data_IF_981771168562
#
_entry.id   IF_981771168562
#
_cell.length_a   1.000
_cell.length_b   1.000
_cell.length_c   1.000
_cell.angle_alpha   90.00
_cell.angle_beta   90.00
_cell.angle_gamma   90.00
#
_symmetry.space_group_name_H-M   'P 1'
#
loop_
_entity.id
_entity.type
_entity.pdbx_description
1 polymer ?
#
# COMPACT_ATOMS: atom_id res chain seq x y z
N UNK A 1 69.32 29.15 45.30
CA UNK A 1 67.99 29.37 44.00
C UNK A 1 67.27 28.41 43.67
N UNK A 2 66.30 27.95 44.43
CA UNK A 2 65.56 26.93 44.47
C UNK A 2 64.49 27.34 43.23
N UNK A 3 64.56 26.46 42.31
CA UNK A 3 63.43 26.30 41.50
C UNK A 3 62.19 25.38 42.24
N UNK A 4 61.10 25.88 43.07
CA UNK A 4 59.96 24.97 43.02
C UNK A 4 58.77 24.75 42.21
N UNK A 5 59.14 23.09 41.64
CA UNK A 5 58.19 22.48 40.63
C UNK A 5 56.58 22.57 40.96
N UNK A 6 55.67 23.29 40.52
CA UNK A 6 54.26 22.96 40.67
C UNK A 6 54.11 21.57 40.21
N UNK A 7 53.56 21.03 40.96
CA UNK A 7 52.63 19.58 40.84
C UNK A 7 51.43 20.02 40.50
N UNK A 8 51.01 19.77 39.23
CA UNK A 8 49.37 20.01 39.06
C UNK A 8 49.05 18.44 39.22
N UNK A 9 47.80 18.78 39.99
CA UNK A 9 47.24 17.03 40.49
C UNK A 9 46.26 16.94 39.70
N UNK A 10 46.26 16.44 38.42
CA UNK A 10 45.09 16.20 37.89
C UNK A 10 43.87 14.84 37.99
N UNK A 11 43.09 15.73 38.93
CA UNK A 11 41.70 14.68 38.58
C UNK A 11 41.48 13.87 37.87
N UNK A 12 41.68 12.77 37.52
CA UNK A 12 40.41 12.30 36.68
C UNK A 12 39.26 11.92 37.59
N UNK A 13 38.07 12.75 36.98
CA UNK A 13 36.45 12.30 37.83
C UNK A 13 36.81 10.82 36.58
N UNK A 14 36.88 9.79 36.88
CA UNK A 14 36.57 8.81 36.03
C UNK A 14 34.64 8.59 36.25
N UNK A 15 34.05 8.86 35.60
CA UNK A 15 32.33 8.69 35.30
C UNK A 15 32.17 6.84 35.13
N UNK A 16 32.14 6.28 36.28
CA UNK A 16 31.68 4.88 35.62
C UNK A 16 30.58 4.69 35.38
N UNK A 17 30.55 4.48 34.01
CA UNK A 17 29.59 4.18 33.26
C UNK A 17 29.26 2.61 33.54
N UNK A 18 28.19 2.28 33.96
CA UNK A 18 28.35 1.03 33.95
C UNK A 18 27.90 0.09 32.90
N UNK A 19 29.18 -0.78 32.26
CA UNK A 19 29.29 -1.36 30.83
C UNK A 19 28.34 -2.95 31.96
N UNK A 20 27.23 -3.29 31.10
CA UNK A 20 26.75 -3.99 31.29
C UNK A 20 27.01 -5.07 30.25
N UNK A 21 27.81 -5.97 30.52
CA UNK A 21 27.57 -7.14 29.80
C UNK A 21 26.86 -7.80 28.30
N UNK A 22 27.58 -7.62 27.14
CA UNK A 22 26.50 -7.53 26.44
C UNK A 22 26.04 -8.78 26.37
N UNK A 23 26.38 -9.77 27.03
CA UNK A 23 25.97 -11.57 26.89
C UNK A 23 24.79 -11.47 28.19
N UNK A 24 24.99 -10.84 28.99
CA UNK A 24 23.80 -10.50 30.20
C UNK A 24 22.27 -9.60 29.41
N UNK A 25 22.49 -8.61 28.78
CA UNK A 25 21.27 -7.89 28.23
C UNK A 25 20.73 -9.15 27.00
N UNK A 26 21.43 -9.91 25.89
CA UNK A 26 21.21 -10.94 25.34
C UNK A 26 20.53 -11.99 26.34
N UNK A 27 20.54 -12.74 27.06
CA UNK A 27 20.11 -13.26 27.66
C UNK A 27 18.29 -12.72 28.65
N UNK A 28 18.57 -11.31 28.96
CA UNK A 28 17.46 -10.77 29.75
C UNK A 28 16.27 -10.42 28.49
N UNK A 29 16.70 -10.41 26.78
CA UNK A 29 16.05 -10.17 25.80
C UNK A 29 15.69 -11.27 25.22
N UNK A 30 16.15 -12.61 25.43
CA UNK A 30 15.97 -14.17 25.05
C UNK A 30 14.69 -14.53 26.44
N UNK A 31 15.18 -14.33 27.76
CA UNK A 31 13.87 -14.24 28.52
C UNK A 31 12.51 -13.39 28.43
N UNK A 32 13.01 -12.02 28.24
CA UNK A 32 11.71 -11.34 27.90
C UNK A 32 10.78 -11.72 26.47
N UNK A 33 11.54 -12.35 25.24
CA UNK A 33 11.03 -12.83 24.23
C UNK A 33 10.44 -14.27 24.50
N UNK A 34 10.79 -15.15 25.23
CA UNK A 34 10.25 -16.10 25.15
C UNK A 34 8.80 -15.93 26.23
N UNK A 35 8.68 -15.09 27.20
CA UNK A 35 7.61 -15.00 28.02
C UNK A 35 6.69 -14.38 27.61
N UNK A 36 6.92 -13.52 26.40
CA UNK A 36 5.97 -12.95 25.48
C UNK A 36 5.52 -13.82 24.46
N UNK A 37 6.61 -14.65 24.06
CA UNK A 37 6.09 -15.40 22.92
C UNK A 37 4.95 -17.14 23.53
N UNK A 38 5.17 -16.79 24.67
CA UNK A 38 4.30 -17.90 25.93
C UNK A 38 2.83 -17.00 26.68
N UNK A 39 2.32 -16.35 26.25
CA UNK A 39 1.68 -15.33 26.65
C UNK A 39 1.76 -14.81 28.43
N UNK A 40 2.78 -15.10 28.64
CA UNK A 40 3.27 -14.79 30.03
C UNK A 40 3.90 -12.76 30.42
N UNK A 41 2.24 -12.12 29.96
CA UNK A 41 2.82 -10.74 29.67
C UNK A 41 3.09 -9.77 30.89
N UNK A 42 2.75 -10.34 32.15
CA UNK A 42 3.58 -9.66 33.32
C UNK A 42 4.84 -9.99 33.42
N UNK A 43 5.56 -11.24 33.00
CA UNK A 43 6.98 -11.52 33.15
C UNK A 43 7.72 -10.60 31.63
N UNK A 44 6.95 -10.49 31.11
CA UNK A 44 7.56 -10.07 29.54
C UNK A 44 7.38 -8.71 29.95
N UNK A 45 6.99 -8.24 30.59
CA UNK A 45 6.91 -6.56 30.18
C UNK A 45 7.75 -6.35 31.27
N UNK A 46 8.10 -6.60 32.75
CA UNK A 46 8.91 -6.50 33.71
C UNK A 46 10.35 -6.60 33.38
N UNK A 47 10.61 -7.69 32.42
CA UNK A 47 12.04 -7.66 31.43
C UNK A 47 12.47 -6.47 30.51
N UNK A 48 10.93 -6.43 29.94
CA UNK A 48 11.13 -4.93 28.35
C UNK A 48 11.03 -4.13 29.34
N UNK A 49 10.53 -3.66 30.66
CA UNK A 49 10.75 -2.41 30.87
C UNK A 49 12.03 -1.93 31.34
N UNK A 50 12.84 -2.84 32.45
CA UNK A 50 13.96 -2.86 32.63
C UNK A 50 14.82 -3.04 31.53
N UNK A 51 14.74 -3.30 30.03
CA UNK A 51 15.50 -3.72 28.85
C UNK A 51 14.84 -2.35 28.28
N UNK A 52 13.60 -1.27 28.47
CA UNK A 52 13.44 -0.05 27.47
C UNK A 52 14.68 0.99 28.81
N UNK A 53 14.67 0.59 29.72
CA UNK A 53 15.06 2.06 30.85
C UNK A 53 16.34 1.81 30.28
N UNK A 54 17.24 0.97 29.50
CA UNK A 54 18.47 0.77 30.17
C UNK A 54 19.22 1.21 28.41
N UNK A 55 18.44 0.85 27.40
CA UNK A 55 18.57 0.93 26.09
C UNK A 55 17.48 1.88 25.09
N UNK A 56 16.45 2.39 26.01
CA UNK A 56 15.54 3.45 24.98
C UNK A 56 15.03 3.33 23.42
N UNK A 57 15.28 1.92 23.01
CA UNK A 57 15.26 1.52 21.31
C UNK A 57 13.64 1.04 21.10
N UNK A 58 13.24 1.53 20.14
CA UNK A 58 12.18 1.78 19.33
C UNK A 58 11.36 -0.45 19.81
N UNK A 59 12.49 -1.09 19.58
CA UNK A 59 12.06 -2.43 19.98
C UNK A 59 11.26 -2.68 21.20
N UNK A 60 12.23 -2.89 22.01
CA UNK A 60 11.85 -2.60 23.63
C UNK A 60 10.66 -2.01 24.08
N UNK A 61 10.84 -0.66 23.29
CA UNK A 61 9.40 0.02 23.78
C UNK A 61 7.95 -0.91 22.70
N UNK A 62 8.07 -0.87 21.86
CA UNK A 62 6.97 -1.69 21.37
C UNK A 62 7.00 -2.95 21.80
N UNK A 63 7.76 -4.21 22.31
CA UNK A 63 7.62 -4.75 23.21
C UNK A 63 7.02 -4.85 24.60
N UNK A 64 7.01 -3.44 25.11
CA UNK A 64 6.64 -3.48 26.66
C UNK A 64 5.16 -2.61 26.17
N UNK A 65 5.25 -1.89 25.07
CA UNK A 65 3.80 -1.38 24.78
C UNK A 65 2.88 -2.56 25.02
N UNK A 66 2.90 -3.20 23.84
CA UNK A 66 2.16 -4.48 23.19
C UNK A 66 1.85 -5.27 24.34
N UNK A 67 2.90 -5.92 25.58
CA UNK A 67 2.92 -6.25 26.83
C UNK A 67 1.72 -5.16 27.54
N UNK A 68 1.60 -4.25 27.77
CA UNK A 68 0.84 -3.73 28.64
C UNK A 68 -0.59 -3.97 28.13
N UNK A 69 -0.84 -3.63 26.94
CA UNK A 69 -2.21 -3.81 25.82
C UNK A 69 -2.53 -5.69 26.49
N UNK A 70 -1.59 -6.22 26.62
CA UNK A 70 -1.99 -7.51 26.36
C UNK A 70 -2.43 -7.61 27.83
N UNK A 71 -2.30 -7.22 28.72
CA UNK A 71 -2.86 -6.81 30.32
C UNK A 71 -3.79 -5.89 30.59
N UNK A 72 -4.38 -5.20 29.50
CA UNK A 72 -5.32 -4.14 29.76
C UNK A 72 -4.77 -3.19 30.57
N UNK A 73 -3.48 -3.17 30.88
CA UNK A 73 -2.41 -2.10 31.65
C UNK A 73 -2.45 -0.62 30.66
N UNK A 74 -3.83 -0.23 30.38
CA UNK A 74 -4.21 1.06 29.52
C UNK A 74 -3.98 2.08 29.79
N UNK A 75 -3.37 2.55 31.31
CA UNK A 75 -2.90 3.68 31.98
C UNK A 75 -1.31 3.69 31.60
N UNK A 76 -0.73 2.27 31.95
CA UNK A 76 0.64 2.41 31.58
C UNK A 76 1.28 2.55 29.73
N UNK A 77 0.52 1.95 28.96
CA UNK A 77 0.73 1.92 28.04
C UNK A 77 0.47 3.41 27.30
N UNK A 78 -0.35 4.24 28.05
CA UNK A 78 -0.60 5.91 27.32
C UNK A 78 0.66 6.26 28.06
N UNK A 79 1.02 6.16 28.82
CA UNK A 79 2.13 6.67 29.92
C UNK A 79 3.20 6.50 28.84
N UNK A 80 3.37 5.26 28.61
CA UNK A 80 4.73 4.89 28.03
C UNK A 80 5.12 5.74 26.92
N UNK A 81 4.20 5.72 25.93
CA UNK A 81 3.80 6.39 24.76
C UNK A 81 4.15 7.79 24.65
N UNK A 82 3.61 8.60 25.57
CA UNK A 82 3.20 9.86 25.90
C UNK A 82 4.73 10.30 26.47
N UNK A 83 5.39 9.43 26.97
CA UNK A 83 6.97 9.75 27.66
C UNK A 83 8.26 9.37 26.37
N UNK A 84 7.73 8.44 25.13
CA UNK A 84 8.44 8.17 24.33
C UNK A 84 8.50 9.29 23.27
N UNK A 85 7.13 10.06 23.48
CA UNK A 85 6.94 10.58 22.20
C UNK A 85 7.65 12.16 22.55
N UNK A 86 7.11 12.65 24.21
CA UNK A 86 8.52 13.88 24.48
C UNK A 86 10.00 14.00 24.48
N UNK A 87 10.40 12.46 24.45
CA UNK A 87 11.75 12.33 24.14
C UNK A 87 12.05 12.21 22.66
N UNK A 88 10.88 11.60 21.73
CA UNK A 88 11.76 11.49 20.11
C UNK A 88 10.44 12.38 19.63
N UNK A 89 9.58 13.21 19.13
CA UNK A 89 8.78 14.39 18.79
C UNK A 89 8.63 14.02 17.36
N UNK A 90 9.65 13.43 16.81
CA UNK A 90 9.36 12.88 14.98
C UNK A 90 8.75 11.78 15.08
N UNK A 91 9.11 10.61 16.20
CA UNK A 91 8.11 9.81 16.30
C UNK A 91 6.74 9.39 15.89
N UNK A 92 6.19 10.09 14.96
CA UNK A 92 4.33 9.91 14.78
C UNK A 92 3.46 9.25 15.03
N UNK A 93 4.31 7.95 14.76
CA UNK A 93 3.57 6.99 15.19
C UNK A 93 3.04 6.54 16.40
N UNK A 94 3.40 7.43 17.53
CA UNK A 94 3.54 7.04 18.47
C UNK A 94 1.84 8.16 19.63
N UNK A 95 1.23 9.09 18.34
CA UNK A 95 0.28 9.32 18.59
C UNK A 95 -0.92 8.39 17.86
N UNK A 96 -0.60 7.67 17.44
CA UNK A 96 -1.58 6.20 16.74
C UNK A 96 -1.38 5.69 17.82
N UNK A 97 -0.35 5.08 18.40
CA UNK A 97 -0.19 4.65 19.80
C UNK A 97 -1.22 5.06 20.89
N UNK A 98 -1.07 6.13 21.32
CA UNK A 98 -2.02 7.20 22.07
C UNK A 98 -3.58 6.76 21.45
N UNK A 99 -3.65 7.05 20.83
CA UNK A 99 -4.78 6.89 19.61
C UNK A 99 -5.47 5.38 20.16
N UNK A 100 -4.80 4.34 19.72
CA UNK A 100 -5.17 2.82 19.92
C UNK A 100 -5.49 3.18 21.33
N UNK A 101 -4.89 3.14 22.06
CA UNK A 101 -5.17 2.80 23.66
C UNK A 101 -6.39 3.76 24.04
N UNK A 102 -6.71 4.57 23.24
CA UNK A 102 -8.29 5.40 23.54
C UNK A 102 -8.94 4.35 22.77
N UNK A 103 -8.76 3.95 21.85
CA UNK A 103 -9.94 3.29 21.36
C UNK A 103 -10.37 1.95 21.77
N UNK A 104 -9.82 1.17 22.69
CA UNK A 104 -9.02 -0.04 23.63
C UNK A 104 -10.42 0.63 25.32
N UNK A 105 -10.26 1.96 25.35
CA UNK A 105 -11.05 2.76 26.54
C UNK A 105 -12.06 2.96 26.00
N UNK A 106 -12.98 2.66 24.41
CA UNK A 106 -14.15 3.25 24.54
C UNK A 106 -14.16 4.84 24.29
N UNK A 107 -13.15 5.48 23.79
CA UNK A 107 -12.90 6.66 24.11
C UNK A 107 -12.62 7.58 22.26
N UNK A 108 -13.19 6.97 21.36
CA UNK A 108 -13.20 7.23 19.83
C UNK A 108 -12.83 8.36 19.26
N UNK A 109 -13.79 9.56 20.21
CA UNK A 109 -13.54 10.82 20.06
C UNK A 109 -11.70 11.51 20.19
N UNK A 110 -11.41 10.89 21.19
CA UNK A 110 -9.71 11.11 21.98
C UNK A 110 -8.96 10.37 20.72
N UNK A 111 -9.34 9.35 20.14
CA UNK A 111 -8.46 8.06 19.22
C UNK A 111 -8.33 9.49 18.10
N UNK A 112 -9.41 9.72 17.48
CA UNK A 112 -9.19 10.47 16.18
C UNK A 112 -8.49 11.98 16.55
N UNK A 113 -8.99 12.15 17.63
CA UNK A 113 -7.57 13.57 18.06
C UNK A 113 -6.31 13.26 18.01
N UNK A 114 -5.93 11.98 17.88
CA UNK A 114 -4.36 11.72 18.66
C UNK A 114 -4.18 11.52 16.55
N UNK A 115 -5.31 10.83 16.38
CA UNK A 115 -4.76 10.01 14.67
C UNK A 115 -4.73 11.60 13.88
N UNK A 116 -5.45 12.28 14.04
CA UNK A 116 -5.92 13.65 13.06
C UNK A 116 -4.06 14.56 13.39
N UNK A 117 -3.78 14.46 14.78
CA UNK A 117 -2.79 15.42 14.95
C UNK A 117 -1.50 14.36 14.48
N UNK A 118 -1.22 12.97 14.18
CA UNK A 118 -0.12 12.41 13.39
C UNK A 118 -0.28 12.86 12.33
N UNK A 119 -1.10 12.75 11.37
CA UNK A 119 -1.18 13.15 10.20
C UNK A 119 -0.66 15.03 9.95
N UNK A 120 -1.55 15.83 10.71
CA UNK A 120 -1.24 17.37 10.92
C UNK A 120 0.38 17.27 11.01
N UNK A 121 0.66 16.94 12.11
CA UNK A 121 2.56 17.07 12.62
C UNK A 121 3.27 16.74 11.64
N UNK A 122 3.08 15.83 10.60
CA UNK A 122 3.54 15.55 9.35
C UNK A 122 4.10 16.34 8.48
N UNK A 123 5.35 16.95 8.50
CA UNK A 123 5.97 18.20 7.97
C UNK A 123 6.24 17.84 6.41
N UNK A 124 6.88 18.21 5.72
CA UNK A 124 7.55 17.99 4.17
C UNK A 124 8.52 17.27 4.15
N UNK A 125 9.03 16.65 5.27
CA UNK A 125 9.53 15.64 5.80
C UNK A 125 8.73 13.93 5.26
N UNK A 126 9.52 13.11 4.43
CA UNK A 126 8.76 11.98 3.80
C UNK A 126 9.14 10.49 5.26
N UNK A 127 10.34 11.00 5.74
CA UNK A 127 11.21 10.09 6.78
C UNK A 127 10.00 9.57 7.34
N UNK A 128 9.09 9.80 8.27
CA UNK A 128 8.07 9.48 9.05
C UNK A 128 6.99 8.69 8.16
N UNK A 129 6.37 9.00 7.05
CA UNK A 129 5.61 8.96 6.63
C UNK A 129 5.38 7.29 6.40
N UNK A 130 6.24 6.20 5.84
CA UNK A 130 6.21 4.87 6.22
C UNK A 130 6.15 4.10 7.71
N UNK A 131 6.32 4.53 8.48
CA UNK A 131 6.56 4.42 9.84
C UNK A 131 4.83 4.31 10.52
N UNK A 132 4.71 5.82 9.90
CA UNK A 132 2.95 6.33 10.63
C UNK A 132 1.68 5.80 9.92
N UNK A 133 2.11 5.15 8.58
CA UNK A 133 0.70 4.74 7.64
C UNK A 133 1.14 2.84 8.52
N UNK A 134 2.08 2.53 8.44
CA UNK A 134 2.37 1.52 8.80
C UNK A 134 1.81 1.12 10.41
N UNK A 135 1.56 2.00 11.44
CA UNK A 135 1.50 2.28 12.55
C UNK A 135 -0.29 2.24 12.31
N UNK A 136 -0.56 2.81 11.73
CA UNK A 136 -2.30 2.81 11.27
C UNK A 136 -2.80 1.35 10.68
N UNK A 137 -2.22 0.66 9.78
CA UNK A 137 -1.97 -0.61 9.35
C UNK A 137 -2.18 -1.41 10.55
N UNK A 138 -1.62 -1.74 11.11
CA UNK A 138 -1.45 -2.50 12.26
C UNK A 138 -2.94 -2.51 13.37
N UNK A 139 -2.93 -1.33 13.33
CA UNK A 139 -4.35 -1.20 14.26
C UNK A 139 -5.85 -1.27 13.62
N UNK A 140 -5.85 -1.52 11.92
CA UNK A 140 -6.86 -2.01 10.85
C UNK A 140 -7.33 -0.73 10.77
N UNK A 141 -7.21 0.81 11.11
CA UNK A 141 -7.52 2.08 10.53
C UNK A 141 -6.44 2.37 9.21
N UNK A 142 -6.91 1.93 8.37
CA UNK A 142 -6.34 1.77 6.88
C UNK A 142 -6.89 3.42 6.21
N UNK A 143 -8.17 3.61 6.80
CA UNK A 143 -8.31 4.87 6.44
C UNK A 143 -7.27 5.73 6.58
N UNK A 144 -6.70 5.57 7.92
CA UNK A 144 -5.64 6.82 7.84
C UNK A 144 -4.70 6.43 7.66
N UNK A 145 -3.79 5.36 7.46
CA UNK A 145 -3.11 4.91 6.23
C UNK A 145 -3.28 5.43 4.71
N UNK A 146 -4.29 5.57 4.33
CA UNK A 146 -4.63 6.59 2.62
C UNK A 146 -4.43 7.82 3.01
N UNK A 147 -4.99 8.51 3.86
CA UNK A 147 -4.73 9.74 4.27
C UNK A 147 -3.38 10.16 4.72
N UNK A 148 -2.47 9.76 5.27
CA UNK A 148 -1.30 9.58 5.44
C UNK A 148 -0.67 9.56 4.73
N UNK A 149 -0.28 8.44 3.11
CA UNK A 149 0.09 8.73 2.07
C UNK A 149 0.02 9.86 1.28
N UNK A 150 -1.96 10.11 0.83
CA UNK A 150 -2.50 11.06 0.20
C UNK A 150 -2.12 12.45 0.50
N UNK A 151 -1.64 12.52 2.13
CA UNK A 151 -1.64 13.89 2.69
C UNK A 151 0.48 13.98 1.92
N UNK A 152 1.08 13.15 2.12
CA UNK A 152 2.26 13.15 1.54
C UNK A 152 2.58 13.65 0.04
N UNK A 153 1.71 12.99 -0.58
CA UNK A 153 1.48 13.43 -2.18
C UNK A 153 0.86 14.96 -2.82
N UNK A 154 0.01 15.27 -1.31
CA UNK A 154 -0.51 16.39 -1.45
C UNK A 154 0.98 17.41 -1.01
N UNK A 155 1.24 17.65 -0.16
CA UNK A 155 2.43 17.98 0.23
C UNK A 155 3.63 18.12 -1.03
N UNK A 156 4.38 16.75 -1.76
CA UNK A 156 5.24 16.70 -2.19
C UNK A 156 4.91 17.20 -3.74
N UNK A 157 3.29 17.43 -3.77
CA UNK A 157 2.85 17.31 -5.85
C UNK A 157 3.09 16.39 -6.45
N UNK A 158 3.85 15.44 -5.72
CA UNK A 158 4.16 13.82 -6.74
C UNK A 158 2.79 12.98 -6.55
N UNK A 159 1.91 12.40 -7.21
CA UNK A 159 0.73 11.92 -7.61
C UNK A 159 1.59 10.26 -7.62
N UNK A 160 2.64 9.85 -7.60
CA UNK A 160 2.56 8.37 -8.15
C UNK A 160 3.62 8.05 -6.86
N UNK A 161 3.96 9.38 -5.52
CA UNK A 161 4.79 8.72 -4.34
C UNK A 161 3.75 7.79 -3.82
N UNK A 162 4.49 6.81 -3.11
CA UNK A 162 3.51 5.86 -2.31
C UNK A 162 2.45 5.12 -2.95
N UNK A 163 2.57 4.92 -4.35
CA UNK A 163 2.02 4.23 -5.41
C UNK A 163 1.45 2.61 -4.91
N UNK A 164 2.72 1.90 -4.92
CA UNK A 164 2.68 0.50 -4.54
C UNK A 164 2.23 0.33 -2.91
N UNK A 165 2.30 1.27 -2.40
CA UNK A 165 1.89 1.12 -1.07
C UNK A 165 0.40 1.60 -0.52
N UNK A 166 -0.23 2.12 -1.77
CA UNK A 166 -1.39 2.68 -1.42
C UNK A 166 -2.57 1.66 -2.32
N UNK A 167 -1.82 1.07 -3.31
CA UNK A 167 -2.31 0.00 -3.91
C UNK A 167 -2.78 -1.22 -2.88
N UNK A 168 -1.72 -1.44 -2.29
CA UNK A 168 -1.55 -2.71 -1.23
C UNK A 168 -2.66 -2.15 0.10
N UNK A 169 -2.33 -1.03 0.21
CA UNK A 169 -3.60 -0.70 1.61
C UNK A 169 -5.48 -0.57 0.83
N UNK A 170 -5.23 -0.10 -0.28
CA UNK A 170 -6.88 -0.54 -0.75
C UNK A 170 -7.15 -1.66 -1.13
N UNK A 171 -6.43 -2.84 -1.86
CA UNK A 171 -6.54 -4.14 -1.95
C UNK A 171 -6.76 -4.81 -0.49
N UNK A 172 -6.28 -4.45 0.29
CA UNK A 172 -6.93 -4.87 2.28
C UNK A 172 -7.69 -4.54 3.05
N UNK A 173 -8.40 -3.14 2.20
CA UNK A 173 -9.56 -2.69 2.81
C UNK A 173 -10.55 -3.26 1.56
N UNK A 174 -10.45 -4.11 0.59
CA UNK A 174 -11.15 -4.21 -0.46
C UNK A 174 -12.58 -2.98 -1.34
N UNK A 175 -11.24 -2.06 -0.89
CA UNK A 175 -11.62 -0.93 -2.37
C UNK A 175 -11.07 -0.86 -3.63
N UNK A 176 -11.20 -1.91 -4.21
CA UNK A 176 -10.86 -2.17 -5.50
C UNK A 176 -11.18 -1.51 -6.21
N UNK A 177 -12.02 -0.43 -6.64
CA UNK A 177 -12.25 0.97 -7.27
C UNK A 177 -11.32 1.95 -6.99
N UNK A 178 -10.91 2.32 -5.54
CA UNK A 178 -9.68 3.24 -5.53
C UNK A 178 -8.33 2.23 -6.28
N UNK A 179 -8.24 1.32 -5.74
CA UNK A 179 -7.00 0.19 -6.37
C UNK A 179 -7.09 0.23 -7.60
N UNK A 180 -7.79 0.60 -8.74
CA UNK A 180 -7.60 0.18 -10.00
C UNK A 180 -7.53 2.31 -10.40
N UNK A 181 -8.13 2.86 -9.67
CA UNK A 181 -7.72 4.26 -10.18
C UNK A 181 -6.14 4.70 -10.03
N UNK A 182 -5.40 3.94 -8.96
CA UNK A 182 -4.03 3.91 -8.82
C UNK A 182 -3.33 3.74 -10.11
N UNK A 183 -3.86 2.17 -10.33
CA UNK A 183 -3.15 1.93 -11.34
C UNK A 183 -3.19 2.59 -12.69
N UNK A 184 -4.64 3.54 -13.19
CA UNK A 184 -4.77 4.49 -14.18
C UNK A 184 -4.33 5.66 -13.15
N UNK A 185 -4.21 6.23 -13.05
CA UNK A 185 -2.69 7.30 -12.71
C UNK A 185 -1.63 7.16 -12.95
N UNK A 186 -1.03 5.97 -12.40
CA UNK A 186 0.42 5.19 -13.16
C UNK A 186 0.56 5.75 -14.63
N UNK A 187 -0.98 4.87 -15.37
CA UNK A 187 -0.51 4.89 -16.79
C UNK A 187 -0.95 6.11 -17.20
N UNK A 188 -1.94 7.35 -16.88
CA UNK A 188 -2.17 8.45 -17.22
C UNK A 188 -0.55 9.09 -17.23
N UNK A 189 0.63 8.73 -16.36
CA UNK A 189 1.74 9.56 -16.54
C UNK A 189 2.84 8.21 -17.52
N UNK A 190 3.06 7.18 -17.08
CA UNK A 190 4.14 6.57 -17.90
C UNK A 190 2.79 5.01 -18.91
N UNK A 191 2.32 5.47 -20.17
CA UNK A 191 1.37 4.67 -20.55
C UNK A 191 2.14 3.44 -21.04
N UNK A 192 3.45 3.38 -21.28
CA UNK A 192 4.25 2.25 -21.51
C UNK A 192 3.78 0.83 -20.21
N UNK A 193 3.55 1.24 -18.88
CA UNK A 193 3.07 0.13 -17.89
C UNK A 193 2.11 -0.79 -18.51
N UNK A 194 1.37 -0.52 -19.76
CA UNK A 194 0.13 -0.80 -20.26
C UNK A 194 -0.24 -2.39 -19.69
N UNK A 195 0.76 -3.12 -20.05
CA UNK A 195 1.07 -4.32 -19.73
C UNK A 195 1.38 -5.58 -18.51
N UNK A 196 2.38 -4.60 -17.87
CA UNK A 196 2.78 -4.49 -16.49
C UNK A 196 1.59 -4.79 -15.82
N UNK A 197 0.43 -3.55 -15.93
CA UNK A 197 -0.55 -2.99 -15.56
C UNK A 197 -1.45 -4.15 -14.99
N UNK A 198 -2.20 -4.88 -16.51
CA UNK A 198 -3.00 -5.89 -17.52
C UNK A 198 -3.00 -6.81 -16.47
N UNK A 199 -1.22 -7.18 -16.09
CA UNK A 199 -0.73 -8.77 -15.67
C UNK A 199 -0.52 -8.64 -14.47
N UNK A 200 -0.74 -7.91 -13.58
CA UNK A 200 -1.25 -7.49 -12.47
C UNK A 200 -2.38 -7.26 -11.54
N UNK A 201 -3.27 -6.64 -12.62
CA UNK A 201 -4.99 -6.88 -12.25
C UNK A 201 -5.28 -8.63 -12.83
N UNK A 202 -4.89 -9.39 -13.88
CA UNK A 202 -5.13 -10.58 -14.13
C UNK A 202 -4.57 -10.83 -12.87
N UNK A 203 -3.79 -11.31 -12.62
CA UNK A 203 -2.88 -12.47 -11.55
C UNK A 203 -3.94 -11.56 -9.83
N UNK A 204 -4.61 -11.12 -9.93
CA UNK A 204 -5.08 -10.31 -8.60
C UNK A 204 -6.65 -11.01 -8.66
N UNK A 205 -7.11 -10.07 -9.88
CA UNK A 205 -8.48 -11.03 -10.69
C UNK A 205 -8.49 -12.68 -10.52
N UNK A 206 -7.49 -13.52 -10.83
CA UNK A 206 -7.33 -15.32 -10.32
C UNK A 206 -7.10 -15.75 -8.94
N UNK A 207 -6.15 -14.41 -8.44
CA UNK A 207 -6.51 -14.82 -6.89
C UNK A 207 -7.68 -14.50 -6.03
N UNK A 208 -8.36 -13.43 -6.44
CA UNK A 208 -9.64 -12.72 -6.03
C UNK A 208 -10.89 -14.04 -5.58
N UNK A 209 -11.48 -14.14 -4.17
CA UNK A 209 -12.24 -15.36 -3.55
C UNK A 209 -13.74 -15.12 -4.47
N UNK A 210 -13.95 -13.92 -4.96
CA UNK A 210 -15.01 -13.12 -5.51
C UNK A 210 -15.18 -12.18 -6.25
N UNK A 211 -16.07 -11.58 -7.07
CA UNK A 211 -16.31 -11.04 -7.65
C UNK A 211 -16.01 -9.44 -8.08
N UNK A 212 -15.98 -8.87 -6.15
CA UNK A 212 -15.79 -7.97 -5.81
C UNK A 212 -14.34 -7.14 -6.80
N UNK A 213 -13.16 -7.66 -7.02
CA UNK A 213 -12.25 -7.14 -7.75
C UNK A 213 -12.85 -6.63 -9.01
N UNK A 214 -13.38 -7.93 -9.89
CA UNK A 214 -14.09 -7.53 -10.92
C UNK A 214 -14.73 -6.21 -11.05
N UNK A 215 -15.63 -6.48 -10.37
CA UNK A 215 -16.44 -4.86 -10.23
C UNK A 215 -15.79 -3.67 -10.31
N UNK A 216 -15.10 -4.11 -9.00
CA UNK A 216 -14.40 -2.38 -8.78
C UNK A 216 -13.43 -2.11 -9.98
N UNK A 217 -12.61 -2.91 -11.05
CA UNK A 217 -11.76 -2.61 -12.26
C UNK A 217 -12.76 -2.14 -13.10
N UNK A 218 -14.12 -2.96 -13.38
CA UNK A 218 -15.20 -2.46 -14.34
C UNK A 218 -15.40 -0.76 -14.25
N UNK A 219 -16.40 -0.32 -13.13
CA UNK A 219 -16.69 0.53 -12.66
C UNK A 219 -15.40 1.60 -12.61
N UNK A 220 -14.40 1.19 -11.89
CA UNK A 220 -13.36 2.17 -12.29
C UNK A 220 -12.79 2.71 -14.27
N UNK A 221 -13.04 1.65 -14.68
CA UNK A 221 -12.81 1.78 -16.31
C UNK A 221 -14.19 2.52 -16.58
N UNK A 222 -15.10 2.36 -16.18
CA UNK A 222 -16.22 3.16 -16.71
C UNK A 222 -16.43 4.12 -16.68
N UNK A 223 -15.72 4.91 -14.91
CA UNK A 223 -15.55 6.18 -14.78
C UNK A 223 -14.29 6.78 -15.54
N UNK A 224 -13.58 6.34 -15.63
CA UNK A 224 -12.25 6.71 -16.61
C UNK A 224 -12.37 7.02 -18.41
N UNK A 225 -13.58 5.76 -18.80
CA UNK A 225 -13.70 6.35 -20.13
C UNK A 225 -14.79 7.59 -20.20
N UNK A 226 -15.66 7.65 -18.92
CA UNK A 226 -16.58 8.50 -19.16
C UNK A 226 -15.59 10.20 -19.08
N UNK A 227 -14.68 10.00 -18.08
CA UNK A 227 -14.11 11.16 -17.92
C UNK A 227 -12.94 11.41 -19.34
N UNK A 228 -12.93 10.74 -19.93
CA UNK A 228 -11.50 10.78 -20.97
C UNK A 228 -12.34 9.77 -22.41
N UNK A 229 -13.39 9.92 -22.62
CA UNK A 229 -13.88 9.08 -23.89
C UNK A 229 -12.86 9.22 -24.79
N UNK A 230 -12.21 9.98 -25.46
CA UNK A 230 -11.45 10.23 -26.69
C UNK A 230 -10.06 9.31 -26.13
N UNK A 231 -9.57 9.03 -25.21
CA UNK A 231 -8.11 8.06 -24.53
C UNK A 231 -8.46 7.36 -24.86
N UNK A 232 -7.80 6.41 -26.08
CA UNK A 232 -7.36 5.36 -26.66
C UNK A 232 -7.12 4.01 -25.77
N UNK A 233 -5.71 4.37 -24.64
CA UNK A 233 -5.77 3.56 -23.35
C UNK A 233 -6.87 3.50 -22.90
N UNK A 234 -7.64 3.52 -22.21
CA UNK A 234 -8.98 3.26 -21.34
C UNK A 234 -10.09 2.28 -22.33
N UNK A 235 -10.36 3.01 -23.80
CA UNK A 235 -11.31 1.64 -24.50
C UNK A 235 -10.23 0.81 -24.34
N UNK A 236 -9.11 0.57 -25.09
CA UNK A 236 -8.32 -0.78 -24.88
C UNK A 236 -8.33 -1.55 -23.87
N UNK A 237 -8.42 -0.41 -22.88
CA UNK A 237 -8.29 -1.35 -21.46
C UNK A 237 -9.70 -1.78 -21.23
N UNK A 238 -10.56 -1.34 -21.70
CA UNK A 238 -11.91 -2.20 -21.60
C UNK A 238 -12.03 -2.99 -22.26
N UNK A 239 -11.93 -3.14 -23.69
CA UNK A 239 -11.78 -4.43 -24.25
C UNK A 239 -10.91 -5.72 -23.62
N UNK A 240 -9.71 -5.43 -23.40
CA UNK A 240 -8.79 -6.18 -22.15
C UNK A 240 -9.41 -6.72 -21.46
N UNK A 241 -10.09 -6.05 -20.92
CA UNK A 241 -11.12 -6.64 -19.48
C UNK A 241 -12.16 -7.37 -19.80
N UNK A 242 -13.06 -7.10 -20.72
CA UNK A 242 -14.06 -7.52 -21.02
C UNK A 242 -13.91 -8.98 -22.07
N UNK A 243 -12.68 -9.48 -22.36
CA UNK A 243 -11.32 -10.36 -22.62
C UNK A 243 -11.67 -11.39 -21.92
N UNK A 244 -11.40 -10.41 -20.55
CA UNK A 244 -10.67 -11.34 -19.46
C UNK A 244 -12.06 -12.19 -18.20
N UNK A 245 -13.07 -11.48 -19.28
CA UNK A 245 -14.61 -11.80 -17.78
C UNK A 245 -15.21 -12.57 -19.15
N UNK A 246 -14.40 -13.19 -20.36
CA UNK A 246 -15.18 -13.95 -21.17
C UNK A 246 -16.40 -13.37 -21.99
N UNK A 247 -16.57 -11.94 -22.13
CA UNK A 247 -17.61 -10.76 -22.21
C UNK A 247 -17.31 -10.81 -23.83
N UNK A 248 -16.91 -11.47 -24.83
CA UNK A 248 -16.24 -11.51 -25.95
C UNK A 248 -17.11 -10.68 -27.27
N UNK A 249 -18.73 -11.01 -27.06
CA UNK A 249 -19.73 -9.35 -27.78
C UNK A 249 -19.83 -8.50 -26.98
N UNK A 250 -19.39 -7.99 -25.68
CA UNK A 250 -19.19 -6.57 -25.51
C UNK A 250 -17.45 -6.09 -25.74
N UNK A 251 -16.98 -7.18 -25.94
CA UNK A 251 -15.00 -6.94 -26.40
C UNK A 251 -15.22 -6.71 -28.05
N UNK A 252 -16.01 -6.76 -28.57
CA UNK A 252 -15.93 -6.98 -30.18
C UNK A 252 -16.61 -5.64 -30.01
N UNK A 253 -18.00 -5.22 -29.61
CA UNK A 253 -18.73 -3.96 -29.42
C UNK A 253 -17.59 -2.58 -29.66
N UNK A 254 -16.91 -2.98 -28.49
CA UNK A 254 -15.69 -1.92 -28.12
C UNK A 254 -14.78 -1.64 -29.34
N UNK A 255 -14.62 -3.04 -29.55
CA UNK A 255 -13.25 -2.92 -30.63
C UNK A 255 -13.36 -2.05 -31.90
N UNK A 256 -14.91 -2.37 -32.36
CA UNK A 256 -15.26 -1.94 -33.24
C UNK A 256 -15.48 -0.45 -33.46
N UNK A 257 -16.27 0.26 -32.14
CA UNK A 257 -16.38 1.53 -31.78
C UNK A 257 -14.55 1.89 -31.77
N UNK A 258 -13.77 1.58 -30.76
CA UNK A 258 -12.44 2.11 -30.97
C UNK A 258 -12.02 2.39 -32.68
N UNK A 259 -12.13 1.09 -33.89
CA UNK A 259 -11.20 0.99 -34.69
C UNK A 259 -11.78 2.21 -35.56
N UNK A 260 -13.61 2.27 -35.48
CA UNK A 260 -14.33 3.86 -36.09
C UNK A 260 -13.62 5.16 -35.72
N UNK A 261 -13.26 4.98 -34.81
CA UNK A 261 -12.58 6.23 -34.20
C UNK A 261 -11.26 6.51 -34.47
N UNK A 262 -10.15 5.18 -34.50
CA UNK A 262 -9.30 5.33 -34.84
C UNK A 262 -8.81 4.59 -35.72
N UNK A 263 -9.18 5.10 -37.18
CA UNK A 263 -8.82 3.51 -38.44
C UNK A 263 -7.65 3.57 -38.55
N UNK A 264 -6.69 3.99 -38.13
CA UNK A 264 -5.05 4.17 -38.76
C UNK A 264 -4.59 2.72 -38.08
N UNK A 265 -5.65 2.16 -36.93
CA UNK A 265 -4.96 1.13 -37.04
C UNK A 265 -5.62 -0.28 -38.12
N UNK A 266 -6.02 -0.34 -38.44
CA UNK A 266 -7.05 -0.66 -39.53
C UNK A 266 -7.99 -1.89 -39.06
N UNK A 267 -8.27 -2.01 -37.59
CA UNK A 267 -8.90 -3.02 -36.80
C UNK A 267 -7.98 -4.08 -35.92
N UNK A 268 -7.42 -3.62 -35.56
CA UNK A 268 -6.21 -4.44 -34.52
C UNK A 268 -7.09 -5.20 -33.54
N UNK A 269 -7.89 -4.50 -32.89
CA UNK A 269 -8.53 -4.83 -31.33
C UNK A 269 -9.66 -5.73 -31.91
N UNK A 270 -10.00 -5.42 -33.31
CA UNK A 270 -11.56 -6.11 -33.68
C UNK A 270 -10.81 -7.75 -33.89
N UNK A 271 -9.43 -7.57 -34.69
CA UNK A 271 -9.10 -9.03 -35.05
C UNK A 271 -8.01 -9.64 -33.96
N UNK A 272 -8.00 -9.19 -32.68
CA UNK A 272 -7.64 -9.90 -31.53
C UNK A 272 -8.49 -10.16 -31.13
N UNK A 273 -10.01 -9.64 -30.73
CA UNK A 273 -11.47 -10.47 -30.11
C UNK A 273 -11.64 -11.18 -31.18
N UNK A 274 -11.36 -11.43 -32.54
CA UNK A 274 -12.28 -12.71 -33.12
C UNK A 274 -10.51 -13.88 -33.12
N UNK A 275 -9.59 -13.54 -32.54
CA UNK A 275 -8.48 -14.80 -32.49
C UNK A 275 -8.78 -15.56 -31.47
N UNK A 276 -9.01 -14.29 -29.98
CA UNK A 276 -9.14 -15.02 -28.56
C UNK A 276 -10.66 -15.60 -28.72
N UNK A 277 -11.43 -14.83 -28.79
CA UNK A 277 -13.52 -15.71 -29.45
C UNK A 277 -13.08 -16.90 -30.11
N UNK A 278 -12.27 -16.85 -30.87
CA UNK A 278 -12.06 -17.87 -31.89
C UNK A 278 -11.70 -19.05 -30.77
N UNK A 279 -10.48 -19.01 -30.23
CA UNK A 279 -9.70 -19.44 -29.22
C UNK A 279 -10.12 -20.37 -27.89
N UNK A 280 -11.46 -19.73 -27.62
CA UNK A 280 -12.01 -20.15 -26.36
C UNK A 280 -13.26 -20.36 -27.10
N UNK A 281 -13.87 -21.01 -28.48
CA UNK A 281 -14.93 -21.63 -28.78
C UNK A 281 -16.16 -20.82 -28.88
N UNK A 282 -15.58 -19.50 -28.95
CA UNK A 282 -17.07 -18.64 -29.20
C UNK A 282 -16.82 -18.16 -30.71
N UNK A 283 -17.26 -19.22 -31.56
CA UNK A 283 -17.23 -18.94 -32.85
C UNK A 283 -18.23 -17.81 -33.85
N UNK A 284 -19.73 -17.22 -32.75
CA UNK A 284 -20.38 -16.57 -32.96
C UNK A 284 -19.92 -15.41 -33.36
N UNK A 285 -18.87 -14.88 -32.32
CA UNK A 285 -18.69 -13.82 -31.98
C UNK A 285 -17.46 -13.44 -32.92
N UNK A 286 -16.42 -14.72 -33.31
CA UNK A 286 -15.16 -14.79 -33.86
C UNK A 286 -15.67 -14.45 -35.32
N UNK A 287 -16.16 -15.10 -35.91
CA UNK A 287 -17.17 -14.75 -36.87
C UNK A 287 -17.76 -13.65 -37.62
N UNK A 288 -18.33 -13.02 -36.42
CA UNK A 288 -18.88 -11.90 -36.55
C UNK A 288 -17.81 -10.68 -36.77
N UNK A 289 -16.81 -10.34 -36.14
CA UNK A 289 -15.51 -9.75 -35.51
C UNK A 289 -14.63 -10.26 -37.51
N UNK A 290 -14.76 -11.53 -38.06
CA UNK A 290 -13.99 -11.30 -38.69
C UNK A 290 -14.64 -10.88 -40.41
N UNK A 291 -15.60 -11.07 -40.27
CA UNK A 291 -16.71 -10.57 -41.46
C UNK A 291 -17.01 -8.52 -41.40
N UNK A 292 -16.86 -8.29 -40.72
CA UNK A 292 -16.28 -6.81 -39.83
C UNK A 292 -14.92 -6.51 -40.72
N UNK A 293 -14.11 -7.16 -40.51
CA UNK A 293 -12.44 -7.02 -41.18
C UNK A 293 -12.75 -7.38 -42.96
N UNK A 294 -13.57 -8.14 -43.01
CA UNK A 294 -13.46 -8.41 -44.21
C UNK A 294 -14.30 -7.65 -45.65
N UNK A 295 -15.16 -6.88 -44.50
CA UNK A 295 -16.33 -5.66 -44.70
C UNK A 295 -15.15 -4.66 -45.41
N UNK A 296 -13.75 -4.22 -45.01
CA UNK A 296 -13.12 -3.14 -44.87
C UNK A 296 -12.55 -3.25 -46.40
N UNK A 297 -12.47 -4.16 -46.65
CA UNK A 297 -12.06 -4.17 -47.89
C UNK A 297 -10.68 -4.95 -48.25
N UNK A 298 -9.90 -5.66 -49.28
CA UNK A 298 -8.45 -6.01 -49.34
C UNK A 298 -7.17 -5.24 -48.82
N UNK A 299 -7.31 -3.93 -49.17
CA UNK A 299 -6.54 -3.22 -48.33
C UNK A 299 -6.43 -3.40 -47.07
N UNK A 300 -7.04 -3.73 -46.65
CA UNK A 300 -6.82 -3.60 -44.75
C UNK A 300 -5.76 -5.08 -44.27
N UNK A 301 -5.40 -4.87 -43.40
CA UNK A 301 -3.86 -5.46 -42.96
C UNK A 301 -4.13 -7.04 -42.73
N UNK A 302 -5.89 -7.01 -42.22
CA UNK A 302 -6.29 -8.35 -41.54
C UNK A 302 -7.57 -8.89 -42.51
N UNK A 303 -7.30 -8.56 -44.21
CA UNK A 303 -8.24 -8.98 -44.53
C UNK A 303 -8.03 -10.65 -45.41
N UNK A 304 -7.08 -11.07 -45.64
CA UNK A 304 -6.34 -12.14 -45.55
C UNK A 304 -6.81 -13.70 -44.52
N UNK A 305 -5.97 -12.80 -43.23
CA UNK A 305 -5.95 -13.45 -42.13
C UNK A 305 -7.73 -13.89 -41.63
N UNK A 306 -8.25 -12.74 -41.62
CA UNK A 306 -9.73 -13.16 -41.17
C UNK A 306 -10.57 -14.10 -42.07
N UNK A 307 -9.93 -14.32 -43.61
CA UNK A 307 -10.44 -15.17 -44.28
C UNK A 307 -10.12 -17.25 -43.92
N UNK A 308 -9.72 -17.09 -43.20
CA UNK A 308 -8.61 -18.19 -42.82
C UNK A 308 -9.78 -18.85 -41.39
N UNK A 309 -10.48 -17.72 -40.89
CA UNK A 309 -11.26 -18.24 -39.75
C UNK A 309 -12.55 -18.25 -39.73
N UNK A 310 -13.01 -18.46 -40.99
CA UNK A 310 -14.27 -18.71 -41.54
C UNK A 310 -14.64 -20.09 -42.12
#
# INVERSE_FOLDING_TARGET
>A
MNKIGKILIFCILSTFVPIVPVAAQQTQEQMAAYYYDNGEFEQAAQLYESLYKNYANKYYYQRLYSSYLKLGEHKDALRLAEKRLKNNPKELALYVDQGNVHLLQESEKKALKCFDKAIESNTSDLAPVPDLAMAFINIGRYDYAVRTYLKAREKTRSQQLYFTELVGVYQAMGDYQAMTHEYFNLLDKQPGMKASVQLNMQKAMLEAPDNRLADGIRQALVDRVREHPDNQLYLEMMIWFAIQQKDFQFSLVQAEAVDARFPDKGGEQVFRVAAIAFENEDYDVASEAYRYLQRKGQENPYYFDSRVGD
#
